data_IF_828382427909
#
_entry.id   IF_828382427909
#
_cell.length_a   1.000
_cell.length_b   1.000
_cell.length_c   1.000
_cell.angle_alpha   90.00
_cell.angle_beta   90.00
_cell.angle_gamma   90.00
#
_symmetry.space_group_name_H-M   'P 1'
#
loop_
_entity.id
_entity.type
_entity.pdbx_description
1 polymer ?
#
# COMPACT_ATOMS: atom_id res chain seq x y z
N UNK A 1 21.78 -10.69 -10.38
CA UNK A 1 21.68 -8.96 -10.93
C UNK A 1 22.08 -7.91 -9.46
N UNK A 2 22.91 -7.14 -9.44
CA UNK A 2 23.72 -6.29 -8.34
C UNK A 2 22.22 -5.91 -7.82
N UNK A 3 22.17 -5.60 -6.80
CA UNK A 3 21.83 -4.45 -6.28
C UNK A 3 21.53 -2.81 -6.60
N UNK A 4 22.82 -2.64 -7.06
CA UNK A 4 23.19 -1.67 -7.64
C UNK A 4 22.83 -1.37 -9.36
N UNK A 5 21.83 -0.54 -9.70
CA UNK A 5 21.45 -0.86 -11.13
C UNK A 5 22.69 -0.58 -11.97
N UNK A 6 23.91 0.38 -11.18
CA UNK A 6 24.95 0.48 -12.84
C UNK A 6 25.58 -0.40 -12.94
N UNK A 7 25.57 -1.61 -11.91
CA UNK A 7 26.73 -2.43 -12.22
C UNK A 7 25.86 -3.31 -13.10
N UNK A 8 24.43 -3.69 -13.66
CA UNK A 8 24.27 -4.39 -14.18
C UNK A 8 23.65 -3.93 -15.65
N UNK A 9 24.58 -2.99 -15.26
CA UNK A 9 25.00 -2.19 -17.32
C UNK A 9 26.21 -2.71 -17.86
N UNK A 10 25.53 -3.50 -19.41
CA UNK A 10 26.50 -4.47 -20.05
C UNK A 10 28.37 -3.52 -19.60
N UNK A 11 29.60 -4.12 -19.31
CA UNK A 11 30.57 -3.36 -19.39
C UNK A 11 30.90 -2.89 -17.80
N UNK A 12 29.85 -2.50 -17.18
CA UNK A 12 30.65 -1.67 -15.89
C UNK A 12 30.13 -2.51 -14.86
N UNK A 13 30.18 -3.70 -14.63
CA UNK A 13 30.11 -5.02 -13.70
C UNK A 13 31.30 -4.73 -12.66
N UNK A 14 32.77 -4.10 -13.03
CA UNK A 14 33.90 -3.85 -12.05
C UNK A 14 34.31 -2.78 -11.94
N UNK A 15 33.17 -1.49 -12.33
CA UNK A 15 33.82 -0.02 -12.35
C UNK A 15 33.53 0.16 -10.76
N UNK A 16 34.53 0.80 -10.38
CA UNK A 16 35.29 0.97 -9.08
C UNK A 16 36.25 2.31 -9.36
N UNK A 17 36.58 2.86 -10.32
CA UNK A 17 37.18 4.66 -10.17
C UNK A 17 36.63 5.52 -9.72
N UNK A 18 37.18 6.32 -9.08
CA UNK A 18 36.57 7.68 -8.45
C UNK A 18 35.23 8.15 -8.83
N UNK A 19 35.62 8.20 -10.33
CA UNK A 19 34.40 8.82 -11.01
C UNK A 19 33.02 7.97 -11.21
N UNK A 20 33.62 6.62 -11.75
CA UNK A 20 32.13 5.26 -11.27
C UNK A 20 31.60 5.54 -10.09
N UNK A 21 32.48 5.82 -9.16
CA UNK A 21 31.69 6.07 -7.33
C UNK A 21 30.68 7.15 -7.69
N UNK A 22 30.83 7.81 -8.28
CA UNK A 22 29.70 9.54 -8.34
C UNK A 22 28.74 9.12 -9.51
N UNK A 23 29.42 8.87 -11.01
CA UNK A 23 28.18 7.98 -11.12
C UNK A 23 27.34 7.09 -10.73
N UNK A 24 27.61 5.84 -10.58
CA UNK A 24 26.75 5.12 -9.82
C UNK A 24 25.83 6.09 -8.65
N UNK A 25 26.39 6.61 -7.66
CA UNK A 25 25.29 7.40 -6.89
C UNK A 25 24.29 8.48 -7.26
N UNK A 26 24.63 8.84 -8.32
CA UNK A 26 23.43 9.74 -9.30
C UNK A 26 22.98 8.66 -10.10
N UNK A 27 23.19 7.95 -10.82
CA UNK A 27 22.88 6.91 -11.41
C UNK A 27 21.57 5.85 -10.55
N UNK A 28 21.86 5.69 -9.55
CA UNK A 28 21.08 5.23 -7.78
C UNK A 28 20.18 6.12 -7.64
N UNK A 29 20.43 7.29 -7.83
CA UNK A 29 19.86 8.55 -7.56
C UNK A 29 18.23 8.50 -8.36
N UNK A 30 18.84 8.69 -9.57
CA UNK A 30 17.90 8.76 -11.01
C UNK A 30 16.74 7.46 -11.37
N UNK A 31 17.31 6.16 -11.34
CA UNK A 31 16.61 4.95 -11.40
C UNK A 31 15.68 5.25 -10.14
N UNK A 32 15.44 5.72 -8.72
CA UNK A 32 15.33 5.68 -7.67
C UNK A 32 14.21 6.44 -7.72
N UNK A 33 14.00 7.51 -8.59
CA UNK A 33 12.91 9.09 -8.40
C UNK A 33 12.39 8.17 -9.88
N UNK A 34 13.10 7.76 -11.15
CA UNK A 34 11.97 7.10 -12.04
C UNK A 34 11.16 6.09 -11.41
N UNK A 35 11.58 5.06 -11.16
CA UNK A 35 11.15 3.81 -10.26
C UNK A 35 9.82 4.42 -9.22
N UNK A 36 9.68 5.43 -8.82
CA UNK A 36 8.75 5.98 -7.93
C UNK A 36 7.52 6.77 -9.15
N UNK A 37 8.24 7.45 -9.47
CA UNK A 37 7.16 7.58 -10.63
C UNK A 37 6.71 7.22 -11.61
N UNK A 38 7.40 6.31 -12.33
CA UNK A 38 6.62 5.41 -13.30
C UNK A 38 6.17 3.83 -13.19
N UNK A 39 6.83 3.53 -12.06
CA UNK A 39 6.59 2.14 -11.84
C UNK A 39 5.25 2.26 -11.03
N UNK A 40 5.49 3.13 -9.45
CA UNK A 40 4.59 3.11 -8.63
C UNK A 40 3.31 4.46 -9.10
N UNK A 41 3.56 5.55 -9.01
CA UNK A 41 2.37 5.85 -9.42
C UNK A 41 1.96 6.04 -10.66
N UNK A 42 2.38 6.45 -11.76
CA UNK A 42 1.62 6.47 -13.01
C UNK A 42 0.24 5.26 -13.16
N UNK A 43 0.85 3.99 -12.90
CA UNK A 43 -0.33 2.90 -13.08
C UNK A 43 -1.08 3.09 -12.05
N UNK A 44 -0.77 3.91 -10.69
CA UNK A 44 -2.04 3.91 -9.65
C UNK A 44 -2.57 5.05 -10.38
N UNK A 45 -2.31 6.61 -10.54
CA UNK A 45 -3.10 6.95 -11.56
C UNK A 45 -3.67 7.26 -12.33
N UNK A 46 -3.43 6.12 -13.56
CA UNK A 46 -4.50 5.57 -14.47
C UNK A 46 -5.29 5.01 -13.95
N UNK A 47 -5.03 3.89 -13.13
CA UNK A 47 -6.38 3.26 -12.51
C UNK A 47 -7.64 3.92 -11.44
N UNK A 48 -6.83 4.94 -11.17
CA UNK A 48 -7.82 6.04 -10.39
C UNK A 48 -8.29 7.23 -11.87
N UNK A 49 -7.74 7.00 -12.61
CA UNK A 49 -8.12 8.51 -13.17
C UNK A 49 -8.08 9.46 -13.27
N UNK A 50 -6.82 9.88 -12.02
CA UNK A 50 -6.13 11.19 -12.14
C UNK A 50 -5.56 11.86 -13.16
N UNK A 51 -6.14 12.77 -13.46
CA UNK A 51 -5.58 13.29 -14.71
C UNK A 51 -4.21 14.03 -13.76
N UNK A 52 -3.14 14.29 -14.27
CA UNK A 52 -2.11 15.66 -13.49
C UNK A 52 -2.69 16.96 -14.46
N UNK A 53 -3.57 18.10 -13.89
CA UNK A 53 -3.28 19.41 -14.14
C UNK A 53 -2.14 20.07 -14.77
N UNK A 54 -1.49 20.01 -15.88
CA UNK A 54 -0.26 20.56 -16.73
C UNK A 54 0.44 19.78 -18.12
N UNK A 55 -0.36 19.07 -18.26
CA UNK A 55 0.27 18.59 -19.57
C UNK A 55 -0.99 18.81 -20.90
N UNK A 56 -0.58 20.26 -20.71
CA UNK A 56 -0.80 20.98 -21.58
C UNK A 56 0.69 21.57 -22.58
N UNK A 57 0.67 20.46 -23.58
CA UNK A 57 1.45 20.46 -24.67
C UNK A 57 2.17 19.31 -25.21
N UNK A 58 1.16 18.79 -26.18
CA UNK A 58 1.57 18.02 -27.51
C UNK A 58 0.09 17.56 -28.42
N UNK A 59 -0.05 18.70 -29.22
CA UNK A 59 -1.46 18.93 -29.84
C UNK A 59 -0.07 18.90 -31.31
N UNK A 60 0.34 17.91 -31.61
CA UNK A 60 1.14 17.36 -32.70
C UNK A 60 0.69 16.86 -33.35
N UNK A 61 0.35 17.67 -34.88
CA UNK A 61 -0.32 17.60 -36.16
C UNK A 61 0.06 15.89 -36.56
N UNK A 62 -1.13 15.50 -37.50
CA UNK A 62 -1.14 13.88 -37.45
C UNK A 62 -0.40 13.86 -39.15
N UNK A 63 0.72 14.11 -39.40
CA UNK A 63 1.34 13.51 -40.40
C UNK A 63 2.94 12.91 -40.23
N UNK A 64 2.74 11.22 -39.96
CA UNK A 64 3.82 10.35 -40.53
C UNK A 64 3.06 9.16 -40.33
N UNK A 65 2.57 8.11 -41.36
CA UNK A 65 2.71 7.21 -41.36
C UNK A 65 3.58 6.14 -41.17
N UNK A 66 3.41 5.47 -39.92
CA UNK A 66 4.69 4.52 -39.38
C UNK A 66 3.42 3.24 -38.92
N UNK A 67 3.15 2.61 -39.46
CA UNK A 67 2.64 1.37 -38.76
C UNK A 67 3.13 0.95 -37.78
N UNK A 68 2.49 -0.05 -36.74
CA UNK A 68 2.85 -0.18 -35.47
C UNK A 68 2.75 0.90 -34.22
N UNK A 69 1.95 1.54 -33.89
CA UNK A 69 0.61 1.85 -32.94
C UNK A 69 -0.39 1.05 -32.91
N UNK A 70 -0.18 0.14 -32.12
CA UNK A 70 -1.79 -0.21 -31.21
C UNK A 70 -2.72 0.10 -30.49
N UNK A 71 -2.99 1.12 -30.69
CA UNK A 71 -4.21 2.13 -30.01
C UNK A 71 -5.66 1.45 -29.93
N UNK A 72 -5.16 0.72 -29.15
CA UNK A 72 -6.51 0.15 -28.20
C UNK A 72 -7.18 1.33 -27.80
N UNK A 73 -8.06 2.11 -28.37
CA UNK A 73 -8.86 3.20 -28.32
C UNK A 73 -10.43 2.04 -28.35
N UNK A 74 -10.26 1.83 -27.06
CA UNK A 74 -11.21 1.58 -26.36
C UNK A 74 -11.98 2.35 -24.96
N UNK A 75 -13.16 3.12 -25.20
CA UNK A 75 -13.06 3.73 -23.69
C UNK A 75 -13.73 3.18 -22.50
N UNK A 76 -13.54 1.84 -22.30
CA UNK A 76 -13.61 0.56 -21.67
C UNK A 76 -12.49 0.39 -20.85
N UNK A 77 -12.37 1.13 -19.30
CA UNK A 77 -11.82 0.52 -18.34
C UNK A 77 -10.83 -0.68 -18.69
N UNK A 78 -9.62 -0.98 -19.45
CA UNK A 78 -8.48 -1.89 -19.33
C UNK A 78 -8.63 -2.53 -18.28
N UNK A 79 -9.14 -4.16 -18.35
CA UNK A 79 -9.51 -4.58 -17.17
C UNK A 79 -7.87 -5.16 -16.32
N UNK A 80 -7.53 -4.02 -15.63
CA UNK A 80 -6.16 -4.43 -15.22
C UNK A 80 -6.76 -5.30 -13.99
N UNK A 81 -6.21 -6.41 -14.07
CA UNK A 81 -6.43 -7.67 -12.24
C UNK A 81 -5.24 -7.40 -11.45
N UNK A 82 -4.28 -6.13 -11.71
CA UNK A 82 -3.30 -5.94 -10.66
C UNK A 82 -3.62 -4.23 -10.50
N UNK A 83 -4.51 -3.72 -10.50
CA UNK A 83 -5.32 -2.05 -10.01
C UNK A 83 -5.32 -2.30 -8.53
N UNK A 84 -6.53 -3.24 -7.96
CA UNK A 84 -6.63 -2.98 -6.97
C UNK A 84 -5.31 -3.40 -5.91
N UNK A 85 -4.34 -4.75 -6.67
CA UNK A 85 -3.59 -4.99 -6.16
C UNK A 85 -2.17 -4.20 -5.29
N UNK A 86 -2.16 -3.29 -6.62
CA UNK A 86 -1.59 -1.81 -6.76
C UNK A 86 -2.08 -1.16 -5.17
N UNK A 87 -3.31 -0.87 -5.27
CA UNK A 87 -4.37 0.50 -4.98
C UNK A 87 -3.54 -0.58 -3.24
N UNK A 88 -4.01 -1.56 -2.91
CA UNK A 88 -3.69 -1.97 -1.33
C UNK A 88 -2.39 -2.10 -1.03
N UNK A 89 -0.74 -2.17 -1.89
CA UNK A 89 0.65 -2.15 -1.37
C UNK A 89 0.86 -0.80 -1.46
N UNK A 90 -0.30 -0.28 -2.06
CA UNK A 90 0.36 1.09 -1.94
C UNK A 90 0.37 1.91 -0.42
N UNK A 91 -0.78 1.60 0.01
CA UNK A 91 -1.63 2.24 1.36
C UNK A 91 -0.33 1.08 2.77
N UNK A 92 -0.01 -0.16 2.03
CA UNK A 92 0.93 -0.48 2.92
C UNK A 92 2.45 0.32 2.87
N UNK A 93 2.81 0.52 1.75
CA UNK A 93 4.15 0.96 2.16
C UNK A 93 3.80 2.37 1.53
N UNK A 94 3.09 3.41 2.00
CA UNK A 94 3.01 4.93 2.01
C UNK A 94 4.02 5.41 2.52
N UNK A 95 4.10 5.23 3.94
CA UNK A 95 4.98 5.56 4.74
C UNK A 95 6.70 5.21 4.44
N UNK A 96 6.84 4.46 4.12
CA UNK A 96 8.61 3.94 3.34
C UNK A 96 8.66 4.80 2.03
N UNK A 97 7.72 5.05 1.03
CA UNK A 97 7.90 6.05 0.07
C UNK A 97 7.89 7.26 0.50
N UNK A 98 7.43 8.15 1.23
CA UNK A 98 7.20 9.27 1.78
C UNK A 98 8.99 9.46 2.40
N UNK A 99 9.24 8.80 3.26
CA UNK A 99 10.16 8.57 4.39
C UNK A 99 11.79 8.79 2.94
N UNK A 100 11.58 7.82 1.74
CA UNK A 100 12.62 7.67 0.89
C UNK A 100 12.37 9.46 0.26
N UNK A 101 11.07 9.47 0.33
CA UNK A 101 11.11 11.00 -0.73
C UNK A 101 12.32 12.10 -0.15
N UNK A 102 11.56 12.07 1.45
CA UNK A 102 12.08 13.40 2.26
C UNK A 102 13.93 13.04 2.43
N UNK A 103 13.78 11.84 2.21
CA UNK A 103 15.53 11.57 2.11
C UNK A 103 16.48 11.63 0.69
N UNK A 104 15.55 11.80 -0.36
CA UNK A 104 16.07 12.16 -1.83
C UNK A 104 16.33 13.84 -2.16
N UNK A 105 14.90 14.30 -1.17
CA UNK A 105 14.85 15.54 -1.17
C UNK A 105 16.05 16.46 -0.93
N UNK A 106 16.54 16.00 0.49
CA UNK A 106 17.65 16.74 0.73
C UNK A 106 19.03 16.47 -0.13
N UNK A 107 19.01 15.82 -0.92
CA UNK A 107 20.09 15.49 -1.28
C UNK A 107 20.67 16.40 -2.92
N UNK A 108 19.14 16.40 -3.60
CA UNK A 108 19.09 16.94 -5.01
C UNK A 108 17.83 18.31 -4.83
N UNK A 109 18.58 19.19 -5.84
CA UNK A 109 17.66 20.39 -5.50
C UNK A 109 16.00 20.24 -6.56
N UNK A 110 15.51 20.88 -6.69
CA UNK A 110 14.29 20.92 -7.17
C UNK A 110 14.72 21.02 -9.07
N UNK A 111 13.92 20.35 -9.52
CA UNK A 111 14.32 20.85 -11.17
C UNK A 111 15.94 20.30 -11.75
N UNK A 112 16.78 20.17 -10.79
CA UNK A 112 18.20 19.59 -11.57
C UNK A 112 18.05 18.39 -11.84
N UNK A 113 18.70 19.36 -13.09
CA UNK A 113 18.70 17.36 -14.71
C UNK A 113 19.09 16.75 -14.21
N UNK A 114 18.39 15.30 -14.89
CA UNK A 114 19.26 13.88 -14.18
C UNK A 114 21.24 14.00 -15.01
N UNK A 115 22.13 13.51 -14.31
CA UNK A 115 23.22 13.42 -15.05
C UNK A 115 22.96 12.47 -15.88
N UNK A 116 23.51 12.50 -17.24
CA UNK A 116 23.81 11.75 -18.40
C UNK A 116 24.96 10.43 -17.91
N UNK A 117 24.86 9.14 -17.71
CA UNK A 117 25.94 8.67 -18.12
C UNK A 117 26.80 8.40 -18.74
N UNK A 118 28.16 7.40 -18.59
CA UNK A 118 28.72 7.45 -20.19
C UNK A 118 28.42 6.28 -20.63
N UNK A 119 27.35 5.45 -20.32
CA UNK A 119 26.41 4.25 -21.24
C UNK A 119 25.25 4.77 -22.11
N UNK A 120 24.87 6.24 -21.75
CA UNK A 120 23.78 6.91 -22.46
C UNK A 120 24.44 7.57 -23.76
N UNK A 121 24.02 7.00 -24.89
CA UNK A 121 24.08 7.23 -25.79
C UNK A 121 22.74 8.03 -26.51
N UNK A 122 22.78 8.42 -27.77
CA UNK A 122 21.27 9.69 -28.43
C UNK A 122 20.14 8.17 -28.51
N UNK A 123 20.22 7.35 -28.43
CA UNK A 123 18.90 6.42 -28.93
C UNK A 123 18.60 5.77 -27.27
N UNK A 124 19.67 5.85 -26.32
CA UNK A 124 19.16 5.46 -24.98
C UNK A 124 19.46 6.02 -23.77
N UNK A 125 18.90 7.78 -24.08
CA UNK A 125 19.18 8.59 -23.12
C UNK A 125 18.50 8.47 -22.08
N UNK A 126 18.26 8.83 -20.58
CA UNK A 126 17.40 8.89 -19.42
C UNK A 126 17.33 10.30 -19.19
N UNK A 127 16.70 11.20 -19.98
CA UNK A 127 17.02 12.57 -19.94
C UNK A 127 15.63 13.04 -18.75
N UNK A 128 15.55 14.14 -17.76
CA UNK A 128 14.81 14.45 -17.38
C UNK A 128 15.41 15.20 -16.20
N UNK A 129 14.53 15.46 -14.85
CA UNK A 129 14.94 15.78 -13.76
C UNK A 129 14.27 15.49 -12.36
N UNK A 130 15.02 15.83 -11.33
CA UNK A 130 14.46 15.54 -10.27
C UNK A 130 13.40 16.41 -9.93
N UNK A 131 11.90 15.83 -9.33
CA UNK A 131 10.82 16.93 -8.49
C UNK A 131 10.24 15.69 -7.36
N UNK A 132 11.29 15.65 -6.51
CA UNK A 132 11.09 15.27 -5.44
C UNK A 132 9.55 15.97 -4.52
N UNK A 133 9.51 16.96 -4.40
CA UNK A 133 8.57 17.39 -4.16
C UNK A 133 7.02 17.79 -5.00
N UNK A 134 6.84 17.46 -6.23
CA UNK A 134 5.89 17.12 -7.07
C UNK A 134 5.89 15.38 -6.37
N UNK A 135 6.73 14.79 -6.66
CA UNK A 135 6.01 12.87 -6.73
C UNK A 135 5.90 12.60 -4.73
N UNK A 136 6.14 14.29 -3.49
CA UNK A 136 5.30 13.36 -2.54
C UNK A 136 4.08 13.78 -2.38
N UNK A 137 3.30 15.19 -3.55
CA UNK A 137 2.01 15.88 -3.88
C UNK A 137 1.61 14.76 -4.88
N UNK A 138 1.93 13.90 -5.47
CA UNK A 138 1.11 12.89 -6.66
C UNK A 138 1.15 11.90 -5.59
N UNK A 139 2.10 11.36 -4.36
CA UNK A 139 1.63 10.17 -3.63
C UNK A 139 0.75 10.98 -3.01
N UNK A 140 0.68 11.92 -2.17
CA UNK A 140 -0.72 11.99 -1.32
C UNK A 140 -2.10 12.62 -1.86
N UNK A 141 -2.03 12.96 -3.03
CA UNK A 141 -3.37 12.60 -4.11
C UNK A 141 -3.51 11.28 -4.26
N UNK A 142 -3.13 10.31 -4.92
CA UNK A 142 -3.34 9.01 -5.01
C UNK A 142 -3.51 8.10 -3.42
N UNK A 143 -3.15 8.64 -2.77
CA UNK A 143 -3.88 8.36 -1.51
C UNK A 143 -4.70 8.25 -0.67
N UNK A 144 -5.12 9.50 -0.88
CA UNK A 144 -6.78 10.44 -0.89
C UNK A 144 -7.46 10.09 -2.05
N UNK A 145 -7.40 10.24 -3.12
CA UNK A 145 -8.17 9.00 -3.99
C UNK A 145 -8.27 7.46 -3.38
N UNK A 146 -7.79 6.82 -2.85
CA UNK A 146 -7.90 5.25 -2.23
C UNK A 146 -8.64 5.31 -1.19
N UNK A 147 -8.40 6.57 -0.72
CA UNK A 147 -9.48 6.94 0.87
C UNK A 147 -10.79 6.65 0.46
N UNK A 148 -10.75 7.70 -0.44
CA UNK A 148 -12.22 8.47 -0.66
C UNK A 148 -13.12 7.08 -1.57
N UNK A 149 -12.42 6.39 -2.61
CA UNK A 149 -12.80 5.35 -3.20
C UNK A 149 -13.23 4.39 -2.07
N UNK A 150 -12.52 4.04 -1.02
CA UNK A 150 -12.68 3.18 0.15
C UNK A 150 -13.55 3.49 1.15
N UNK A 151 -14.20 4.80 1.31
CA UNK A 151 -15.20 5.34 2.06
C UNK A 151 -16.56 5.52 1.10
N UNK A 152 -16.36 5.43 -0.29
CA UNK A 152 -17.68 5.49 -1.38
C UNK A 152 -18.45 3.99 -1.44
N UNK A 153 -17.69 3.36 -0.88
CA UNK A 153 -18.31 1.48 -0.83
C UNK A 153 -18.86 1.60 0.32
N UNK A 154 -19.25 1.91 1.29
CA UNK A 154 -20.25 2.38 2.29
C UNK A 154 -21.34 2.53 1.72
N UNK A 155 -21.75 3.77 0.80
CA UNK A 155 -22.46 4.41 0.02
C UNK A 155 -23.02 3.52 -0.88
N UNK A 156 -21.90 2.92 -1.83
CA UNK A 156 -22.72 2.22 -3.13
C UNK A 156 -22.82 0.53 -2.44
N UNK A 157 -22.70 0.00 -1.30
CA UNK A 157 -23.05 -0.82 -0.77
C UNK A 157 -24.25 -0.74 -0.08
N UNK A 158 -24.86 0.13 0.48
CA UNK A 158 -26.08 0.28 0.93
C UNK A 158 -27.39 0.61 -0.12
N UNK A 159 -26.54 0.90 -1.14
CA UNK A 159 -27.34 1.06 -2.90
C UNK A 159 -27.70 0.15 -3.19
N UNK A 160 -26.59 -1.03 -2.87
CA UNK A 160 -26.46 -2.55 -3.58
C UNK A 160 -27.78 -2.99 -2.42
N UNK A 161 -27.23 -3.25 -1.54
CA UNK A 161 -28.52 -3.88 -0.51
C UNK A 161 -29.60 -2.91 -0.77
N UNK A 162 -30.35 -2.32 -0.52
CA UNK A 162 -31.41 -1.38 -1.61
C UNK A 162 -32.48 -1.98 -3.02
N UNK A 163 -31.22 -2.43 -3.53
CA UNK A 163 -31.61 -2.93 -4.96
C UNK A 163 -31.46 -4.70 -4.98
N UNK A 164 -31.08 -5.07 -3.77
CA UNK A 164 -31.34 -6.80 -3.59
C UNK A 164 -29.91 -6.97 -4.31
N UNK A 165 -29.09 -7.07 -4.51
CA UNK A 165 -28.29 -7.19 -5.35
C UNK A 165 -27.82 -8.42 -4.69
N UNK A 166 -27.28 -9.50 -5.43
CA UNK A 166 -26.65 -10.80 -4.77
C UNK A 166 -25.44 -10.95 -4.42
N UNK A 167 -24.98 -9.83 -4.45
CA UNK A 167 -23.64 -9.69 -3.43
C UNK A 167 -23.83 -9.26 -1.90
N UNK A 168 -24.56 -8.35 -2.22
CA UNK A 168 -24.86 -7.69 -0.53
C UNK A 168 -25.89 -9.03 -0.01
N UNK A 169 -27.09 -9.76 -0.61
CA UNK A 169 -26.97 -10.53 -0.08
C UNK A 169 -26.32 -11.92 0.61
N UNK A 170 -25.33 -12.18 -0.22
CA UNK A 170 -24.22 -12.67 0.06
C UNK A 170 -23.16 -12.45 1.01
N UNK A 171 -22.57 -11.65 1.34
CA UNK A 171 -22.37 -10.41 2.21
C UNK A 171 -22.94 -10.73 3.37
N UNK A 172 -24.46 -10.73 3.44
CA UNK A 172 -25.19 -10.35 4.31
C UNK A 172 -25.09 -12.16 5.17
N UNK A 173 -24.73 -12.89 4.23
CA UNK A 173 -25.12 -14.64 4.66
C UNK A 173 -23.42 -15.03 5.37
N UNK A 174 -22.52 -14.37 4.95
CA UNK A 174 -21.24 -14.84 4.95
C UNK A 174 -21.06 -13.98 6.79
N UNK A 175 -21.33 -12.78 7.06
CA UNK A 175 -21.56 -12.13 8.25
C UNK A 175 -22.51 -13.04 9.13
N UNK A 176 -23.74 -13.57 9.07
CA UNK A 176 -24.36 -14.43 9.77
C UNK A 176 -23.66 -15.79 10.13
N UNK A 177 -22.98 -16.35 9.09
CA UNK A 177 -22.73 -17.61 9.61
C UNK A 177 -21.10 -17.21 10.16
N UNK A 178 -21.10 -16.49 9.90
CA UNK A 178 -19.36 -15.79 10.73
C UNK A 178 -19.65 -15.92 12.42
N UNK A 179 -20.55 -14.77 12.44
CA UNK A 179 -21.16 -14.74 13.81
C UNK A 179 -21.64 -15.78 14.82
N UNK A 180 -22.34 -16.44 14.43
CA UNK A 180 -22.80 -17.83 14.02
C UNK A 180 -21.63 -19.17 15.11
N UNK A 181 -20.76 -19.11 14.08
CA UNK A 181 -19.99 -19.99 14.20
C UNK A 181 -18.96 -19.68 15.40
N UNK A 182 -18.64 -18.27 15.69
CA UNK A 182 -17.84 -17.75 16.86
C UNK A 182 -18.42 -17.87 17.86
N UNK A 183 -19.85 -17.37 18.27
CA UNK A 183 -20.24 -17.84 18.87
C UNK A 183 -20.43 -19.37 19.72
N UNK A 184 -20.38 -20.42 19.16
CA UNK A 184 -20.55 -21.50 19.07
C UNK A 184 -18.95 -21.64 19.66
N UNK A 185 -17.91 -21.40 18.82
CA UNK A 185 -16.96 -21.55 19.34
C UNK A 185 -16.73 -21.12 20.99
N UNK A 186 -17.26 -20.26 21.36
CA UNK A 186 -17.13 -19.57 22.95
C UNK A 186 -16.05 -18.45 22.73
N UNK A 187 -15.67 -18.07 21.48
CA UNK A 187 -14.34 -17.31 21.32
C UNK A 187 -14.64 -15.70 21.95
N UNK A 188 -14.21 -16.04 22.86
CA UNK A 188 -14.48 -14.45 23.65
C UNK A 188 -13.52 -13.37 23.32
N UNK A 189 -12.89 -13.60 22.24
CA UNK A 189 -11.63 -12.49 21.88
C UNK A 189 -11.75 -12.29 20.65
N UNK A 190 -12.74 -12.51 20.06
CA UNK A 190 -13.48 -11.76 18.72
C UNK A 190 -14.76 -11.13 18.88
N UNK A 191 -15.23 -10.32 18.86
CA UNK A 191 -16.74 -10.04 18.69
C UNK A 191 -16.56 -8.90 16.67
N UNK A 192 -17.70 -8.74 16.19
CA UNK A 192 -18.01 -9.42 14.80
C UNK A 192 -19.27 -8.34 14.78
N UNK A 193 -19.81 -7.24 14.03
CA UNK A 193 -20.84 -6.56 14.11
C UNK A 193 -21.09 -6.18 12.60
N UNK A 194 -22.21 -5.32 12.03
CA UNK A 194 -22.02 -4.88 10.46
C UNK A 194 -22.72 -3.36 11.18
N UNK A 195 -21.34 -2.13 10.65
CA UNK A 195 -21.60 -0.55 10.53
C UNK A 195 -23.28 -0.36 10.26
N UNK A 196 -24.11 0.22 11.24
CA UNK A 196 -25.32 0.60 10.53
C UNK A 196 -26.57 -0.47 9.89
N UNK A 197 -25.52 -2.10 10.12
CA UNK A 197 -26.69 -2.79 9.37
C UNK A 197 -25.88 -2.69 8.13
N UNK A 198 -24.89 -2.34 7.13
CA UNK A 198 -24.10 -2.70 6.01
C UNK A 198 -23.94 -3.38 5.77
N UNK A 199 -24.04 -4.74 4.69
CA UNK A 199 -23.03 -5.83 4.39
C UNK A 199 -21.75 -5.38 3.66
N UNK A 200 -21.54 -3.92 3.79
CA UNK A 200 -20.37 -3.41 2.72
C UNK A 200 -19.15 -2.69 4.01
N UNK A 201 -19.90 -2.75 5.40
CA UNK A 201 -18.91 -2.47 6.50
C UNK A 201 -18.95 -3.22 7.22
N UNK A 202 -18.21 -3.65 7.91
CA UNK A 202 -17.96 -4.56 9.13
C UNK A 202 -17.08 -4.01 9.94
N UNK A 203 -17.59 -4.30 11.46
CA UNK A 203 -16.74 -3.81 13.03
C UNK A 203 -16.39 -4.88 13.49
N UNK A 204 -15.25 -4.98 13.67
CA UNK A 204 -14.36 -6.20 14.14
C UNK A 204 -13.36 -5.73 15.60
N UNK A 205 -14.21 -5.99 16.67
CA UNK A 205 -12.99 -5.81 18.13
C UNK A 205 -12.94 -7.15 18.09
N UNK A 206 -11.62 -7.18 18.39
CA UNK A 206 -10.24 -7.78 18.69
C UNK A 206 -10.11 -7.36 20.66
N UNK A 207 -10.28 -8.81 21.04
CA UNK A 207 -9.85 -8.67 22.52
C UNK A 207 -8.33 -9.45 22.90
N UNK A 208 -7.50 -8.59 22.94
CA UNK A 208 -6.00 -9.38 23.49
C UNK A 208 -6.04 -10.28 24.41
N UNK A 209 -5.35 -11.42 24.02
CA UNK A 209 -5.26 -12.34 24.88
C UNK A 209 -4.49 -12.40 26.07
N UNK A 210 -4.86 -12.99 27.16
CA UNK A 210 -4.01 -13.05 28.77
C UNK A 210 -2.62 -13.53 28.01
N UNK A 211 -1.79 -13.02 28.74
CA UNK A 211 -0.11 -13.26 28.99
C UNK A 211 0.48 -13.00 27.17
N UNK A 212 0.05 -12.33 26.63
CA UNK A 212 0.55 -12.07 25.52
C UNK A 212 0.54 -10.27 25.49
N UNK A 213 1.50 -9.89 24.66
CA UNK A 213 1.72 -8.41 24.32
C UNK A 213 0.72 -7.85 24.29
N UNK A 214 -0.35 -7.96 23.74
CA UNK A 214 -1.63 -7.54 23.49
C UNK A 214 -2.69 -7.62 24.51
N UNK A 215 -1.97 -8.14 26.02
CA UNK A 215 -3.10 -8.41 27.18
C UNK A 215 -3.76 -7.22 27.66
N UNK A 216 -4.56 -7.17 27.89
CA UNK A 216 -5.71 -5.98 28.28
C UNK A 216 -6.38 -5.20 27.26
N UNK A 217 -5.73 -5.29 26.02
CA UNK A 217 -5.88 -4.23 24.43
C UNK A 217 -7.42 -4.23 24.37
N UNK A 218 -8.38 -3.56 23.72
CA UNK A 218 -9.62 -3.56 22.74
C UNK A 218 -9.19 -3.18 21.49
N UNK A 219 -9.15 -3.74 20.61
CA UNK A 219 -8.84 -3.26 19.00
C UNK A 219 -10.28 -3.33 18.23
N UNK A 220 -10.18 -1.88 18.10
CA UNK A 220 -11.34 -1.87 17.02
C UNK A 220 -10.75 -1.44 15.53
N UNK A 221 -11.33 -2.49 14.60
CA UNK A 221 -10.48 -2.55 13.46
C UNK A 221 -12.51 -2.59 12.34
N UNK A 222 -11.88 -1.54 11.98
CA UNK A 222 -13.38 -0.99 10.41
C UNK A 222 -12.29 -2.10 9.26
N UNK A 223 -13.54 -2.99 8.64
CA UNK A 223 -13.36 -3.19 7.63
C UNK A 223 -14.37 -2.68 6.57
N UNK A 224 -14.24 -2.14 4.90
CA UNK A 224 -14.39 -1.71 4.12
C UNK A 224 -14.52 -2.67 2.82
N UNK A 225 -15.82 -3.19 2.27
CA UNK A 225 -15.99 -4.11 1.30
C UNK A 225 -16.78 -3.75 0.05
N UNK A 226 -15.67 -3.74 -1.09
CA UNK A 226 -15.91 -3.16 -2.34
C UNK A 226 -17.68 -4.03 -3.07
N UNK A 227 -18.39 -3.38 -3.49
CA UNK A 227 -19.55 -4.01 -4.25
C UNK A 227 -19.03 -5.30 -5.32
N UNK A 228 -18.09 -4.71 -5.66
CA UNK A 228 -16.87 -5.61 -6.61
C UNK A 228 -16.20 -6.37 -6.00
N UNK A 229 -16.47 -7.17 -4.67
CA UNK A 229 -16.12 -8.14 -4.09
C UNK A 229 -15.89 -9.54 -4.41
N UNK A 230 -15.03 -10.16 -5.17
CA UNK A 230 -13.74 -10.55 -4.27
C UNK A 230 -12.54 -9.99 -5.38
N UNK A 231 -13.18 -9.43 -6.34
CA UNK A 231 -12.07 -8.77 -7.36
C UNK A 231 -11.36 -7.57 -7.00
N UNK A 232 -11.87 -6.53 -6.11
CA UNK A 232 -11.24 -5.50 -5.20
C UNK A 232 -11.74 -6.17 -3.48
N UNK A 233 -10.28 -6.20 -3.13
CA UNK A 233 -10.06 -6.73 -1.53
C UNK A 233 -10.48 -5.93 -0.70
N UNK A 234 -10.93 -6.08 0.67
CA UNK A 234 -10.69 -5.52 1.18
C UNK A 234 -10.31 -4.64 2.00
N UNK A 235 -10.76 -3.25 2.29
CA UNK A 235 -9.68 -2.58 3.12
C UNK A 235 -9.48 -2.25 4.51
N UNK A 236 -8.59 -2.76 5.65
CA UNK A 236 -9.10 -3.11 6.44
C UNK A 236 -8.15 -1.83 7.68
N UNK A 237 -8.89 -1.13 8.48
CA UNK A 237 -8.03 -0.18 9.27
C UNK A 237 -8.55 -0.50 10.49
N UNK A 238 -7.52 -0.01 11.39
CA UNK A 238 -7.33 0.14 12.99
C UNK A 238 -7.42 1.54 13.65
N UNK A 239 -9.22 1.53 13.83
CA UNK A 239 -9.50 2.96 14.31
C UNK A 239 -8.53 3.80 15.27
N UNK A 240 -7.66 3.34 16.55
CA UNK A 240 -6.63 3.89 16.99
C UNK A 240 -5.95 4.05 15.88
N UNK A 241 -5.86 5.59 15.99
CA UNK A 241 -4.90 6.27 15.21
C UNK A 241 -3.34 6.38 15.64
N UNK A 242 -3.18 5.50 17.26
CA UNK A 242 -1.69 5.72 17.60
C UNK A 242 -0.90 4.09 17.82
N UNK A 243 -1.89 3.15 17.29
CA UNK A 243 -1.45 1.93 17.47
C UNK A 243 0.01 1.47 16.96
N UNK A 244 0.90 0.49 17.86
CA UNK A 244 2.70 1.30 17.17
C UNK A 244 2.74 -0.34 16.97
N UNK A 245 2.69 -1.12 16.10
CA UNK A 245 2.95 -2.25 15.09
C UNK A 245 3.29 -2.04 13.99
N UNK A 246 4.12 -3.72 14.10
CA UNK A 246 4.66 -3.49 12.56
C UNK A 246 4.09 -4.03 11.54
N UNK A 247 2.68 -4.39 11.69
CA UNK A 247 1.64 -4.73 11.09
C UNK A 247 0.99 -3.39 10.89
N UNK A 248 0.44 -2.27 11.25
CA UNK A 248 -0.14 -1.27 11.08
C UNK A 248 0.39 0.10 10.95
N UNK A 249 -0.02 0.69 10.18
CA UNK A 249 0.33 1.86 9.62
C UNK A 249 0.12 3.19 10.27
N UNK A 250 0.83 3.86 10.31
CA UNK A 250 0.68 5.38 10.95
C UNK A 250 -0.98 6.02 10.62
N UNK A 251 -1.27 5.25 9.57
CA UNK A 251 -2.78 5.39 8.96
C UNK A 251 -3.67 4.84 9.26
N UNK A 252 -3.21 3.89 9.97
CA UNK A 252 -4.09 2.60 10.81
C UNK A 252 -4.30 1.59 9.56
N UNK A 253 -3.74 1.84 8.56
CA UNK A 253 -3.92 0.14 7.58
C UNK A 253 -3.37 -0.75 8.34
N UNK A 254 -4.05 -1.52 8.42
CA UNK A 254 -3.48 -3.26 9.00
C UNK A 254 -3.10 -3.71 7.33
N UNK A 255 -1.92 -4.50 7.48
CA UNK A 255 -1.50 -5.32 6.96
C UNK A 255 -1.67 -6.90 7.21
N UNK A 256 -2.40 -7.62 6.38
CA UNK A 256 -2.43 -9.10 7.15
C UNK A 256 -2.80 -9.92 5.44
N UNK A 257 -2.71 -10.94 5.37
CA UNK A 257 -2.42 -12.08 4.24
C UNK A 257 -3.49 -13.19 4.38
N UNK A 258 -5.05 -12.98 4.20
CA UNK A 258 -5.80 -14.10 4.23
C UNK A 258 -5.38 -15.31 3.61
N UNK A 259 -5.68 -16.51 3.96
CA UNK A 259 -5.64 -17.63 3.38
C UNK A 259 -6.44 -17.92 2.25
N UNK A 260 -7.59 -17.32 1.88
CA UNK A 260 -8.38 -17.24 0.80
C UNK A 260 -8.91 -16.07 0.48
N UNK A 261 -9.17 -15.48 -0.39
CA UNK A 261 -9.50 -13.75 -1.18
C UNK A 261 -11.02 -14.00 -1.25
N UNK A 262 -11.70 -14.91 -1.18
CA UNK A 262 -13.06 -15.33 -1.67
C UNK A 262 -14.21 -15.05 -0.98
N UNK A 263 -13.65 -15.24 0.36
CA UNK A 263 -14.66 -15.43 1.80
C UNK A 263 -14.51 -14.92 2.86
N UNK A 264 -14.87 -13.75 3.38
CA UNK A 264 -14.79 -13.28 4.64
C UNK A 264 -14.15 -13.61 6.01
N UNK A 265 -14.38 -15.13 5.83
CA UNK A 265 -14.31 -15.90 6.75
C UNK A 265 -12.43 -16.21 7.15
N UNK A 266 -11.86 -15.78 6.04
CA UNK A 266 -10.43 -16.41 5.86
C UNK A 266 -9.55 -14.62 6.36
N UNK A 267 -10.72 -13.77 5.81
CA UNK A 267 -10.13 -11.71 5.81
C UNK A 267 -9.79 -12.20 7.73
N UNK A 268 -11.24 -12.46 8.24
CA UNK A 268 -11.35 -12.63 10.17
C UNK A 268 -10.04 -12.94 10.33
N UNK A 269 -10.01 -14.23 9.78
CA UNK A 269 -9.00 -15.26 10.69
C UNK A 269 -7.47 -14.28 10.30
N UNK A 270 -7.41 -13.91 9.21
CA UNK A 270 -5.61 -13.44 8.70
C UNK A 270 -5.79 -12.03 9.46
N UNK A 271 -6.84 -10.86 9.67
CA UNK A 271 -6.55 -10.22 10.15
C UNK A 271 -6.50 -10.66 11.91
N UNK A 272 -6.64 -10.91 12.58
CA UNK A 272 -6.14 -11.75 14.10
C UNK A 272 -5.16 -12.27 13.94
N UNK A 273 -4.77 -13.36 12.87
CA UNK A 273 -3.22 -14.14 12.68
C UNK A 273 -2.38 -13.04 12.82
N UNK A 274 -2.68 -12.26 11.95
CA UNK A 274 -1.58 -10.59 11.79
C UNK A 274 -0.85 -10.09 12.94
N UNK A 275 -2.11 -9.92 13.99
CA UNK A 275 -2.22 -9.38 15.01
C UNK A 275 -1.49 -10.36 16.38
N UNK A 276 -1.92 -11.46 16.49
CA UNK A 276 -1.46 -12.53 17.37
C UNK A 276 -0.04 -13.14 16.84
N UNK A 277 0.59 -12.42 15.67
CA UNK A 277 1.89 -12.80 14.88
C UNK A 277 3.08 -12.20 15.86
N UNK A 278 3.61 -13.08 17.16
CA UNK A 278 4.51 -12.34 17.80
C UNK A 278 5.94 -12.13 17.27
N UNK A 279 6.23 -13.79 16.85
CA UNK A 279 7.65 -13.75 16.20
C UNK A 279 7.77 -14.07 14.61
N UNK A 280 7.07 -13.36 13.89
CA UNK A 280 7.27 -13.42 12.51
C UNK A 280 8.76 -13.04 11.79
N UNK A 281 9.05 -14.32 10.44
CA UNK A 281 10.43 -13.98 9.99
C UNK A 281 10.26 -12.42 8.96
N UNK A 282 11.61 -11.97 9.44
CA UNK A 282 11.46 -10.96 8.40
C UNK A 282 11.23 -10.94 6.87
N UNK A 283 10.32 -10.38 6.64
CA UNK A 283 9.50 -9.92 5.37
C UNK A 283 9.25 -8.73 4.95
N UNK A 284 10.26 -7.99 4.27
CA UNK A 284 10.54 -6.32 4.02
C UNK A 284 8.61 -5.94 3.13
N UNK A 285 8.08 -7.69 2.80
CA UNK A 285 6.75 -7.17 1.97
C UNK A 285 5.64 -6.95 3.02
N UNK A 286 5.94 -6.96 4.27
CA UNK A 286 5.13 -6.85 5.59
C UNK A 286 5.29 -5.54 6.36
N UNK A 287 6.57 -4.98 6.31
CA UNK A 287 6.94 -3.83 6.92
C UNK A 287 6.69 -2.26 6.70
N UNK A 288 5.11 -2.17 7.33
CA UNK A 288 4.63 -0.99 6.83
C UNK A 288 4.72 0.14 7.50
N UNK A 289 5.03 -0.41 9.18
CA UNK A 289 5.51 0.67 9.89
C UNK A 289 7.07 0.56 9.83
N UNK A 290 7.76 1.64 8.71
CA UNK A 290 9.58 1.55 8.71
C UNK A 290 10.25 1.70 10.83
N UNK A 291 9.06 2.82 11.58
CA UNK A 291 9.76 2.86 12.51
C UNK A 291 9.88 1.82 13.66
N UNK A 292 8.65 0.87 13.58
CA UNK A 292 8.45 0.03 14.49
C UNK A 292 9.12 -1.18 14.14
N UNK A 293 9.22 -1.99 12.48
CA UNK A 293 9.88 -2.49 12.13
C UNK A 293 11.65 -2.67 11.72
N UNK A 294 12.13 -0.94 12.14
CA UNK A 294 13.35 -1.28 12.56
C UNK A 294 13.67 -1.60 14.18
N UNK A 295 12.56 -0.80 15.08
CA UNK A 295 13.14 -1.28 16.10
C UNK A 295 13.07 -3.31 16.63
N UNK A 296 11.97 -3.46 15.87
CA UNK A 296 11.74 -4.72 16.37
C UNK A 296 12.59 -5.48 15.81
N UNK A 297 13.29 -5.74 14.54
CA UNK A 297 14.25 -6.50 14.30
C UNK A 297 16.09 -5.78 14.56
N UNK A 298 16.02 -4.51 15.37
CA UNK A 298 17.21 -3.82 15.78
C UNK A 298 17.76 -4.91 16.73
N UNK A 299 18.92 -3.82 17.42
CA UNK A 299 19.59 -4.06 18.70
C UNK A 299 18.87 -4.82 19.98
N UNK A 300 18.98 -5.50 21.23
CA UNK A 300 18.43 -5.72 22.13
C UNK A 300 17.60 -4.76 23.23
N UNK A 301 18.28 -3.11 22.71
CA UNK A 301 17.67 -2.18 23.53
C UNK A 301 16.87 -1.53 22.30
N UNK A 302 16.83 -1.54 21.13
CA UNK A 302 15.46 -1.80 20.24
C UNK A 302 14.37 -1.88 20.56
N UNK A 303 14.54 -3.68 20.78
CA UNK A 303 13.48 -4.33 20.99
C UNK A 303 13.26 -4.12 22.35
N UNK A 304 13.74 -4.08 23.23
CA UNK A 304 12.82 -3.01 24.26
C UNK A 304 12.42 -2.31 24.35
N UNK A 305 12.67 -1.07 23.64
CA UNK A 305 12.02 0.61 23.09
C UNK A 305 10.80 -0.07 22.05
N UNK A 306 10.72 -0.94 21.71
CA UNK A 306 9.82 -1.87 20.87
C UNK A 306 8.23 -1.87 21.76
N UNK A 307 8.67 -2.99 22.46
CA UNK A 307 7.88 -3.57 23.80
C UNK A 307 7.64 -2.62 24.77
N UNK A 308 8.03 -2.03 24.57
CA UNK A 308 7.59 -0.77 25.51
C UNK A 308 6.64 0.26 24.87
N UNK A 309 6.94 0.62 23.99
CA UNK A 309 6.03 1.70 22.94
C UNK A 309 4.30 1.18 22.43
N UNK A 310 4.71 -0.23 22.18
CA UNK A 310 3.48 -1.44 21.83
C UNK A 310 2.53 -1.29 22.99
N UNK A 311 2.91 -1.64 24.41
CA UNK A 311 2.25 -1.55 25.33
C UNK A 311 1.71 -0.50 26.00
N UNK A 312 2.74 0.83 25.76
CA UNK A 312 1.93 2.24 25.66
C UNK A 312 0.54 2.67 25.12
N UNK A 313 0.73 1.89 23.88
CA UNK A 313 -0.43 1.77 22.46
C UNK A 313 -1.34 1.05 22.90
N UNK A 314 -0.95 -0.05 23.06
CA UNK A 314 -2.17 -1.30 23.78
C UNK A 314 -3.07 -0.70 24.82
N UNK A 315 -2.67 0.15 25.95
CA UNK A 315 -2.94 1.09 27.05
C UNK A 315 -4.02 1.65 26.15
N UNK A 316 -3.72 2.42 25.19
CA UNK A 316 -4.74 3.47 24.60
C UNK A 316 -5.73 2.99 24.10
N UNK A 317 -5.88 1.64 23.75
CA UNK A 317 -6.71 1.03 22.66
C UNK A 317 -7.90 0.79 23.54
N UNK A 318 -7.79 -0.14 24.95
CA UNK A 318 -9.06 -0.15 25.51
C UNK A 318 -9.78 0.94 26.22
#
# INVERSE_FOLDING_TARGET
>A
MSSNPYENEPGYESSRSPSDIENMEAYVSKIHHETLRLAVLEPLEASLNITLEGSTDSLADPSSESDDNIIYEDGRPSFDPFADFRKRRFLWYYEPYMQSLVTAEKKHSRKAKFQRMPFEGDNNSMDGHFDYPELKRRMAVVRDAIFRETRGWAVEGQLAKKQELGIAASLQRQYEQIVETLKHQNNITVDLYLDEGNPFMWRLTYFGRPMTQLDGGMFKILIHLSPRFPEEQPRVFLEASSFFHIRVSKEGVLCYVPRRTEEMRYHIEGIVASLEEEHPPYDPRTTVNPEATKLFWGTPEDRRKYNRELRRSVERTA
#
